data_IF_888469919510
#
_entry.id   IF_888469919510
#
_cell.length_a   1.000
_cell.length_b   1.000
_cell.length_c   1.000
_cell.angle_alpha   90.00
_cell.angle_beta   90.00
_cell.angle_gamma   90.00
#
_symmetry.space_group_name_H-M   'P 1'
#
loop_
_entity.id
_entity.type
_entity.pdbx_description
1 polymer ?
#
# COMPACT_ATOMS: atom_id res chain seq x y z
N UNK A 1 1.85 5.03 6.96
CA UNK A 1 2.32 4.00 5.20
C UNK A 1 2.13 2.84 5.03
N UNK A 2 1.19 2.65 4.63
CA UNK A 2 0.87 1.01 4.25
C UNK A 2 1.32 0.92 2.68
N UNK A 3 2.64 0.49 3.11
CA UNK A 3 3.74 -0.17 2.23
C UNK A 3 2.24 -1.29 0.90
N UNK A 4 1.72 -1.40 0.17
CA UNK A 4 1.28 -2.75 -0.62
C UNK A 4 2.48 -4.04 -0.37
N UNK A 5 1.37 -5.26 -0.16
CA UNK A 5 2.04 -6.21 0.05
C UNK A 5 2.98 -6.69 -1.08
N UNK A 6 2.69 -6.19 -2.36
CA UNK A 6 3.46 -6.99 -3.51
C UNK A 6 4.59 -6.14 -4.01
N UNK A 7 4.38 -4.74 -3.14
CA UNK A 7 5.70 -4.08 -3.24
C UNK A 7 7.13 -4.86 -2.33
N UNK A 8 6.99 -4.90 -1.21
CA UNK A 8 7.79 -6.22 -0.69
C UNK A 8 8.36 -7.01 -0.80
N UNK A 9 7.62 -7.93 -2.18
CA UNK A 9 7.86 -9.22 -2.31
C UNK A 9 8.96 -8.67 -3.61
N UNK A 10 8.29 -7.39 -4.24
CA UNK A 10 9.54 -7.32 -5.60
C UNK A 10 10.65 -6.25 -5.06
N UNK A 11 10.66 -5.75 -4.17
CA UNK A 11 12.06 -5.21 -3.49
C UNK A 11 12.82 -6.24 -3.30
N UNK A 12 12.08 -7.64 -2.22
CA UNK A 12 13.24 -8.56 -2.15
C UNK A 12 13.64 -9.12 -3.08
N UNK A 13 12.75 -9.18 -4.28
CA UNK A 13 13.24 -9.95 -5.33
C UNK A 13 14.21 -8.95 -6.13
N UNK A 14 14.17 -7.83 -6.17
CA UNK A 14 15.30 -6.85 -6.67
C UNK A 14 16.19 -6.69 -5.90
N UNK A 15 16.49 -7.11 -4.73
CA UNK A 15 17.72 -7.06 -4.06
C UNK A 15 18.57 -8.67 -4.08
N UNK A 16 17.30 -9.58 -4.28
CA UNK A 16 18.09 -10.66 -4.64
C UNK A 16 18.76 -10.96 -5.99
N UNK A 17 17.86 -10.00 -6.81
CA UNK A 17 18.69 -10.89 -8.13
C UNK A 17 19.80 -10.00 -8.56
N UNK A 18 19.95 -9.01 -7.73
CA UNK A 18 22.02 -8.95 -7.81
C UNK A 18 22.98 -9.48 -7.32
N UNK A 19 22.91 -10.75 -6.76
CA UNK A 19 23.22 -12.17 -6.72
C UNK A 19 23.18 -13.51 -7.57
N UNK A 20 24.39 -13.24 -8.42
CA UNK A 20 23.53 -14.71 -9.20
C UNK A 20 24.23 -16.08 -9.03
N UNK A 21 24.49 -16.05 -7.69
CA UNK A 21 24.26 -16.98 -7.01
C UNK A 21 23.12 -17.75 -6.38
N UNK A 22 22.01 -16.60 -5.93
CA UNK A 22 20.73 -17.37 -5.85
C UNK A 22 19.50 -17.11 -6.90
N UNK A 23 19.23 -18.58 -6.90
CA UNK A 23 18.48 -18.98 -7.99
C UNK A 23 17.15 -18.45 -7.30
N UNK A 24 16.33 -17.64 -7.80
CA UNK A 24 14.99 -16.60 -7.38
C UNK A 24 13.82 -16.63 -8.59
N UNK A 25 12.95 -16.89 -7.66
CA UNK A 25 11.67 -16.78 -8.44
C UNK A 25 10.59 -16.12 -7.74
N UNK A 26 10.10 -15.39 -8.32
CA UNK A 26 8.70 -14.33 -8.17
C UNK A 26 7.87 -14.61 -8.72
N UNK A 27 6.72 -14.73 -8.11
CA UNK A 27 5.40 -15.54 -8.51
C UNK A 27 4.10 -14.86 -8.31
N UNK A 28 3.45 -14.18 -8.85
CA UNK A 28 2.41 -13.31 -9.23
C UNK A 28 0.76 -13.83 -9.60
N UNK A 29 -0.32 -13.75 -8.77
CA UNK A 29 -1.55 -14.25 -9.15
C UNK A 29 -2.29 -13.28 -10.49
N UNK A 30 -1.84 -12.12 -10.16
CA UNK A 30 -2.26 -11.67 -11.55
C UNK A 30 -1.76 -12.19 -13.09
N UNK A 31 -2.14 -11.39 -13.74
CA UNK A 31 -2.14 -11.55 -15.24
C UNK A 31 -0.77 -10.82 -15.73
N UNK A 32 -0.66 -9.51 -14.91
CA UNK A 32 0.59 -9.05 -15.39
C UNK A 32 0.87 -7.59 -14.38
N UNK A 33 1.71 -6.68 -14.28
CA UNK A 33 2.04 -6.00 -13.64
C UNK A 33 0.89 -4.88 -13.12
N UNK A 34 0.61 -4.23 -12.42
CA UNK A 34 -0.24 -3.49 -11.70
C UNK A 34 0.07 -2.27 -12.98
N UNK A 35 -1.56 -1.82 -12.94
CA UNK A 35 -2.12 -0.41 -14.01
C UNK A 35 -2.43 0.57 -12.93
N UNK A 36 -2.60 0.46 -12.06
CA UNK A 36 -3.17 1.79 -11.13
C UNK A 36 -2.93 1.59 -9.82
N UNK A 37 -1.99 2.07 -9.42
CA UNK A 37 -1.39 2.09 -7.96
C UNK A 37 -2.63 2.38 -6.59
N UNK A 38 -2.80 1.93 -5.51
CA UNK A 38 -4.27 2.22 -4.75
C UNK A 38 -2.98 3.17 -3.41
N UNK A 39 -1.84 2.47 -3.14
CA UNK A 39 -1.03 3.67 -1.84
C UNK A 39 -0.06 4.34 -2.96
N UNK A 40 0.21 5.55 -2.35
CA UNK A 40 0.98 6.65 -3.38
C UNK A 40 2.00 7.09 -2.31
N UNK A 41 1.55 7.07 -0.72
CA UNK A 41 2.84 8.03 0.00
C UNK A 41 4.20 7.25 0.10
N UNK A 42 5.16 7.35 -0.12
CA UNK A 42 6.38 6.48 0.48
C UNK A 42 6.98 7.61 1.35
N UNK A 43 7.45 7.41 2.28
CA UNK A 43 8.27 7.75 3.35
C UNK A 43 9.98 8.29 3.25
N UNK A 44 10.17 9.28 3.56
CA UNK A 44 11.88 9.38 3.67
C UNK A 44 12.62 8.33 3.83
N UNK A 45 12.70 7.33 4.77
CA UNK A 45 13.28 5.94 4.91
C UNK A 45 13.30 5.13 3.97
N UNK A 46 11.95 5.17 3.06
CA UNK A 46 11.71 4.17 2.22
C UNK A 46 12.48 4.64 0.64
N UNK A 47 12.40 5.78 0.68
CA UNK A 47 13.05 6.74 -0.69
C UNK A 47 15.10 6.47 -0.79
N UNK A 48 15.39 6.70 0.99
CA UNK A 48 16.30 5.60 1.10
C UNK A 48 16.70 4.42 0.86
N UNK A 49 15.32 3.52 1.00
CA UNK A 49 15.69 2.55 0.77
C UNK A 49 15.94 2.23 -1.48
N UNK A 50 15.21 2.95 -2.23
CA UNK A 50 15.18 3.13 -3.24
C UNK A 50 16.42 3.92 -3.95
N UNK A 51 17.12 4.73 -3.28
CA UNK A 51 18.78 5.20 -3.05
C UNK A 51 19.55 4.09 -3.49
N UNK A 52 19.52 2.81 -2.50
CA UNK A 52 20.50 1.90 -2.22
C UNK A 52 20.26 1.22 -3.50
N UNK A 53 19.09 1.43 -4.89
CA UNK A 53 19.18 0.59 -5.68
C UNK A 53 19.76 1.90 -7.05
N UNK A 54 20.30 2.79 -6.40
CA UNK A 54 20.49 3.98 -7.52
C UNK A 54 19.05 4.61 -7.97
N UNK A 55 17.76 3.88 -7.75
CA UNK A 55 16.58 4.47 -8.10
C UNK A 55 16.09 5.94 -6.88
N UNK A 56 16.52 6.60 -6.48
CA UNK A 56 15.91 7.26 -5.10
C UNK A 56 16.25 8.99 -6.08
N UNK A 57 17.14 9.21 -6.94
CA UNK A 57 17.11 10.79 -7.78
C UNK A 57 15.94 10.71 -8.21
N UNK A 58 15.66 9.46 -9.42
CA UNK A 58 14.33 9.39 -10.92
C UNK A 58 13.05 8.86 -9.64
N UNK A 59 13.35 8.40 -8.59
CA UNK A 59 11.86 8.55 -7.68
C UNK A 59 11.68 10.09 -7.18
N UNK A 60 12.42 10.55 -7.02
CA UNK A 60 12.08 12.05 -6.36
C UNK A 60 11.94 13.47 -6.69
N UNK A 61 12.61 12.66 -8.59
CA UNK A 61 12.38 13.66 -9.54
C UNK A 61 10.76 13.33 -10.37
N UNK A 62 10.52 12.25 -10.25
CA UNK A 62 9.07 12.41 -10.69
C UNK A 62 7.67 11.86 -9.46
N UNK A 63 8.09 12.10 -8.59
CA UNK A 63 7.00 12.03 -7.62
C UNK A 63 6.93 13.44 -7.26
N UNK A 64 5.34 13.57 -6.11
CA UNK A 64 5.08 14.88 -5.62
C UNK A 64 6.00 15.17 -3.95
N UNK A 65 6.17 16.35 -3.94
CA UNK A 65 7.17 16.19 -2.23
C UNK A 65 6.24 16.42 -1.75
N UNK A 66 6.20 16.00 -0.54
CA UNK A 66 5.12 16.18 0.74
C UNK A 66 6.49 17.11 1.88
N UNK A 67 6.47 18.39 1.49
CA UNK A 67 6.88 19.19 2.69
C UNK A 67 6.58 19.43 3.90
N UNK A 68 4.85 20.16 3.77
CA UNK A 68 4.52 19.79 5.09
C UNK A 68 3.05 19.64 5.02
N UNK A 69 2.45 19.43 6.20
CA UNK A 69 1.46 19.30 6.62
C UNK A 69 0.07 20.18 6.78
N UNK A 70 -0.85 20.62 6.38
CA UNK A 70 -1.58 21.67 7.32
C UNK A 70 -3.04 21.00 7.57
N UNK A 71 -3.32 21.30 9.14
CA UNK A 71 -4.60 20.99 9.68
C UNK A 71 -5.52 22.38 9.64
N UNK A 72 -6.49 22.09 9.41
CA UNK A 72 -7.57 22.34 9.27
C UNK A 72 -9.39 21.87 10.11
N UNK A 73 -9.98 23.16 10.48
CA UNK A 73 -10.79 22.73 11.65
C UNK A 73 -11.92 23.50 11.79
N UNK A 74 -13.06 23.22 12.64
CA UNK A 74 -14.02 24.19 12.31
C UNK A 74 -13.50 25.56 13.36
N UNK A 75 -14.47 26.33 12.32
CA UNK A 75 -14.06 27.88 13.03
C UNK A 75 -14.46 28.29 13.96
N UNK A 76 -13.98 29.33 15.33
CA UNK A 76 -14.12 29.40 16.52
C UNK A 76 -15.76 29.97 16.29
N UNK A 77 -15.72 30.99 15.52
CA UNK A 77 -16.74 32.27 14.91
C UNK A 77 -17.69 31.51 14.54
N UNK A 78 -17.79 30.75 13.61
CA UNK A 78 -18.82 30.22 12.53
C UNK A 78 -18.72 28.29 12.24
N UNK A 79 -18.72 27.71 13.45
CA UNK A 79 -18.48 26.25 12.71
C UNK A 79 -18.89 25.27 11.35
N UNK A 80 -19.79 26.02 11.23
CA UNK A 80 -20.25 25.84 9.50
C UNK A 80 -18.55 26.44 8.37
N UNK A 81 -17.74 26.65 8.65
CA UNK A 81 -16.96 26.67 8.54
C UNK A 81 -15.41 26.10 8.82
N UNK A 82 -14.48 25.95 8.08
CA UNK A 82 -13.25 25.63 8.18
C UNK A 82 -12.39 26.51 8.17
N UNK A 83 -11.10 26.79 9.16
CA UNK A 83 -10.42 27.47 9.16
C UNK A 83 -9.10 27.06 9.44
N UNK A 84 -7.51 27.43 8.87
CA UNK A 84 -6.53 26.84 8.89
C UNK A 84 -6.07 26.84 10.75
N UNK A 85 -5.87 25.62 11.37
CA UNK A 85 -5.09 26.06 12.38
C UNK A 85 -3.88 25.46 12.87
N UNK A 86 -3.15 25.02 12.20
CA UNK A 86 -2.04 24.84 12.33
C UNK A 86 -1.09 24.48 11.06
N UNK A 87 0.13 24.69 10.93
CA UNK A 87 0.79 24.18 9.80
C UNK A 87 2.35 23.04 10.31
N UNK A 88 3.02 22.24 9.93
CA UNK A 88 3.85 21.51 10.40
C UNK A 88 4.69 20.75 9.47
N UNK A 89 6.40 20.78 9.60
CA UNK A 89 7.01 20.03 8.64
C UNK A 89 6.80 18.81 8.31
N UNK A 90 6.90 17.78 7.28
CA UNK A 90 6.50 16.92 7.66
C UNK A 90 7.75 16.05 7.82
N UNK A 91 9.16 16.60 7.29
CA UNK A 91 10.27 15.77 7.66
C UNK A 91 11.01 16.31 8.61
N UNK A 92 11.23 15.93 9.93
CA UNK A 92 12.22 16.86 10.47
C UNK A 92 13.82 17.15 9.98
N UNK A 93 14.16 18.20 10.20
CA UNK A 93 15.88 18.42 9.27
C UNK A 93 16.91 17.75 10.71
N UNK A 94 17.11 16.99 9.23
CA UNK A 94 18.43 16.36 9.61
C UNK A 94 17.80 14.85 9.70
N UNK A 95 16.92 14.49 9.57
CA UNK A 95 16.62 13.02 10.00
C UNK A 95 16.31 12.31 8.29
N UNK A 96 16.55 13.29 6.83
CA UNK A 96 16.80 11.89 5.87
C UNK A 96 17.42 13.49 4.90
N UNK A 97 18.09 13.11 3.84
CA UNK A 97 18.70 14.07 2.69
C UNK A 97 17.03 13.58 1.83
N UNK A 98 16.09 12.62 1.78
CA UNK A 98 15.08 12.61 1.42
C UNK A 98 13.99 13.26 1.73
N UNK A 99 12.58 13.52 0.99
CA UNK A 99 11.47 14.12 1.23
C UNK A 99 10.39 13.17 1.21
N UNK A 100 9.75 12.88 2.49
CA UNK A 100 8.26 12.45 2.02
C UNK A 100 7.79 12.98 0.71
N UNK A 101 7.09 11.60 -0.30
CA UNK A 101 6.83 11.72 -1.89
C UNK A 101 5.72 10.83 -2.20
N UNK A 102 4.88 11.56 -2.65
CA UNK A 102 3.84 10.71 -3.36
C UNK A 102 3.96 10.23 -4.82
N UNK A 103 3.97 9.38 -5.04
CA UNK A 103 4.10 8.93 -6.58
C UNK A 103 3.00 7.63 -6.82
N UNK A 104 2.69 7.16 -8.06
CA UNK A 104 1.63 5.96 -8.50
C UNK A 104 2.44 5.00 -8.15
N UNK A 105 1.83 4.11 -7.40
CA UNK A 105 2.67 2.97 -7.11
C UNK A 105 2.99 1.80 -7.98
N UNK A 106 1.66 1.81 -9.36
CA UNK A 106 2.40 1.08 -10.14
C UNK A 106 3.81 1.58 -11.29
N UNK A 107 4.03 3.03 -11.05
CA UNK A 107 5.31 3.23 -11.22
C UNK A 107 6.34 2.85 -10.23
N UNK A 108 6.23 2.99 -8.99
CA UNK A 108 7.60 2.38 -8.29
C UNK A 108 7.57 0.63 -8.37
N UNK A 109 6.33 0.19 -9.12
CA UNK A 109 6.69 -1.41 -9.63
C UNK A 109 7.52 -1.50 -10.67
N UNK A 110 7.50 -0.53 -11.77
CA UNK A 110 8.17 -0.57 -12.76
C UNK A 110 9.75 -0.35 -12.63
N UNK A 111 9.92 0.36 -11.59
CA UNK A 111 11.24 1.07 -11.74
C UNK A 111 11.42 -0.67 -10.74
N UNK A 112 11.56 -1.43 -10.16
CA UNK A 112 11.78 -2.68 -9.55
C UNK A 112 11.67 -3.83 -10.55
N UNK A 113 10.41 -3.80 -11.30
CA UNK A 113 10.66 -4.70 -12.69
C UNK A 113 11.74 -4.38 -13.76
N UNK A 114 11.94 -3.66 -13.89
CA UNK A 114 13.63 -2.69 -14.83
C UNK A 114 14.72 -3.30 -13.92
N UNK A 115 14.78 -2.70 -12.86
CA UNK A 115 16.25 -2.88 -12.29
C UNK A 115 16.09 -4.86 -12.33
N UNK A 116 15.04 -4.97 -12.50
CA UNK A 116 15.44 -7.10 -12.22
C UNK A 116 16.03 -7.30 -12.93
N UNK A 117 15.03 -6.61 -14.60
CA UNK A 117 15.60 -7.15 -15.85
C UNK A 117 17.08 -6.85 -16.27
N UNK A 118 17.62 -5.36 -15.60
CA UNK A 118 18.81 -4.98 -15.99
C UNK A 118 19.85 -5.62 -14.99
N UNK A 119 19.71 -6.61 -13.85
CA UNK A 119 20.13 -7.00 -12.88
C UNK A 119 21.12 -8.40 -13.39
N UNK A 120 22.58 -8.79 -12.62
CA UNK A 120 23.24 -9.71 -13.36
C UNK A 120 22.37 -11.35 -13.23
N UNK A 121 20.99 -11.21 -12.48
CA UNK A 121 20.16 -12.42 -12.85
C UNK A 121 19.09 -12.44 -14.09
N UNK A 122 18.90 -11.24 -14.29
CA UNK A 122 17.66 -10.93 -15.22
C UNK A 122 16.38 -10.72 -14.66
N UNK A 123 16.25 -10.94 -13.30
CA UNK A 123 14.96 -11.73 -12.71
C UNK A 123 14.10 -11.32 -13.65
N UNK A 124 12.46 -11.90 -13.86
CA UNK A 124 11.25 -11.59 -14.46
C UNK A 124 10.20 -12.33 -13.29
N UNK A 125 9.03 -11.87 -13.17
CA UNK A 125 8.14 -12.18 -12.62
C UNK A 125 6.94 -12.87 -13.07
N UNK A 126 6.90 -13.92 -12.90
CA UNK A 126 5.85 -15.28 -12.83
C UNK A 126 4.46 -14.59 -12.95
N UNK A 127 3.69 -14.14 -13.84
CA UNK A 127 2.72 -14.03 -13.47
C UNK A 127 1.06 -15.25 -13.85
N UNK A 128 0.48 -14.82 -13.13
CA UNK A 128 -0.89 -15.75 -13.34
C UNK A 128 -0.65 -17.23 -12.61
N UNK A 129 0.31 -16.84 -11.58
CA UNK A 129 0.45 -18.43 -10.57
C UNK A 129 -0.34 -17.78 -9.42
N UNK A 130 -1.04 -18.78 -9.07
CA UNK A 130 -1.27 -18.58 -7.31
C UNK A 130 -1.00 -19.64 -6.62
N UNK A 131 -0.54 -19.06 -5.51
CA UNK A 131 -0.04 -20.20 -4.19
C UNK A 131 -1.12 -20.67 -3.49
N UNK A 132 -0.86 -22.23 -3.72
CA UNK A 132 -2.02 -22.69 -3.23
C UNK A 132 -1.97 -23.19 -1.37
N UNK A 133 -0.70 -24.18 -1.36
CA UNK A 133 -0.19 -24.73 -0.57
C UNK A 133 1.50 -24.94 -0.06
N UNK A 134 1.86 -25.05 1.05
CA UNK A 134 3.37 -25.46 0.81
C UNK A 134 3.05 -26.34 2.17
N UNK A 135 4.34 -27.35 1.95
CA UNK A 135 5.00 -28.64 3.02
C UNK A 135 6.49 -28.11 3.37
N UNK A 136 6.89 -28.01 4.82
CA UNK A 136 8.12 -28.18 4.87
C UNK A 136 8.48 -29.79 4.94
N UNK A 137 9.58 -30.09 4.45
CA UNK A 137 10.22 -31.35 4.73
C UNK A 137 11.08 -31.47 5.40
N UNK A 138 11.51 -33.00 6.59
CA UNK A 138 12.61 -32.61 7.37
C UNK A 138 14.01 -32.62 6.61
N UNK A 139 13.65 -33.32 5.42
CA UNK A 139 15.79 -33.56 4.83
C UNK A 139 15.17 -32.65 3.38
N UNK A 140 16.18 -33.06 2.82
CA UNK A 140 16.57 -32.30 1.53
C UNK A 140 17.21 -30.81 1.08
N UNK A 141 18.10 -30.97 0.12
CA UNK A 141 18.08 -29.21 -0.11
C UNK A 141 17.45 -28.40 -0.63
N UNK A 142 16.42 -28.52 -1.03
CA UNK A 142 15.31 -27.78 -1.12
C UNK A 142 13.94 -28.34 -0.61
N UNK A 143 13.90 -27.74 0.53
CA UNK A 143 13.13 -29.34 1.78
C UNK A 143 11.40 -28.39 1.68
N UNK A 144 11.43 -27.68 1.29
CA UNK A 144 10.06 -26.35 0.87
C UNK A 144 9.16 -26.50 -0.51
N UNK A 145 8.28 -27.51 -0.03
CA UNK A 145 7.67 -27.98 -1.67
C UNK A 145 6.29 -26.89 -1.41
N UNK A 146 6.49 -26.09 -2.32
CA UNK A 146 5.43 -25.47 -2.84
C UNK A 146 4.58 -25.59 -4.45
N UNK A 147 3.27 -26.17 -3.89
CA UNK A 147 2.04 -25.77 -4.90
C UNK A 147 1.40 -24.70 -5.53
N UNK A 148 1.47 -25.07 -6.50
CA UNK A 148 0.94 -23.33 -7.28
C UNK A 148 0.21 -23.68 -8.55
N UNK A 149 -1.01 -22.89 -8.74
CA UNK A 149 -1.66 -23.16 -9.67
C UNK A 149 -2.01 -21.84 -10.63
N UNK A 150 -2.19 -22.44 -11.83
CA UNK A 150 -2.00 -21.48 -12.86
C UNK A 150 -3.35 -21.25 -13.36
N UNK A 151 -3.89 -19.56 -12.79
CA UNK A 151 -4.82 -19.18 -12.84
C UNK A 151 -6.16 -19.33 -14.18
N UNK A 152 -5.30 -19.16 -15.35
CA UNK A 152 -6.04 -19.22 -16.47
C UNK A 152 -6.69 -21.00 -16.71
N UNK A 153 -5.52 -21.60 -16.58
CA UNK A 153 -5.61 -23.15 -17.12
C UNK A 153 -6.25 -24.26 -15.70
N UNK A 154 -6.20 -23.18 -14.52
CA UNK A 154 -6.24 -24.12 -13.55
C UNK A 154 -5.65 -25.76 -13.26
N UNK A 155 -4.40 -25.73 -13.66
CA UNK A 155 -3.50 -26.45 -13.52
C UNK A 155 -2.67 -26.15 -12.31
N UNK A 156 -2.58 -27.36 -11.73
CA UNK A 156 -1.50 -27.29 -10.54
C UNK A 156 0.16 -27.90 -11.02
N UNK A 157 1.11 -27.01 -10.52
CA UNK A 157 2.30 -27.79 -10.36
C UNK A 157 3.14 -27.53 -9.19
N UNK A 158 4.42 -28.14 -9.08
CA UNK A 158 4.71 -28.21 -7.71
C UNK A 158 6.29 -27.57 -7.79
N UNK A 159 6.83 -26.72 -6.90
CA UNK A 159 8.08 -26.22 -6.54
C UNK A 159 8.35 -26.29 -5.50
N UNK A 160 10.10 -27.01 -5.63
CA UNK A 160 10.84 -27.28 -4.80
C UNK A 160 11.49 -25.50 -4.10
N UNK A 161 11.81 -25.64 -3.29
CA UNK A 161 12.48 -24.34 -2.69
C UNK A 161 13.08 -24.46 -1.36
N UNK A 162 14.34 -23.92 -1.44
CA UNK A 162 15.30 -23.79 -0.08
C UNK A 162 14.77 -22.79 0.80
N UNK A 163 14.41 -21.70 0.52
CA UNK A 163 13.67 -21.15 1.35
C UNK A 163 12.42 -20.40 0.55
N UNK A 164 11.08 -19.95 1.19
CA UNK A 164 10.26 -19.32 0.56
C UNK A 164 9.11 -17.75 1.47
N UNK A 165 8.82 -16.84 1.00
CA UNK A 165 8.99 -15.73 1.30
C UNK A 165 7.19 -15.33 1.03
N UNK A 166 6.36 -15.40 1.62
CA UNK A 166 5.32 -14.79 1.73
C UNK A 166 5.04 -13.30 1.64
N UNK A 167 4.47 -12.90 0.52
CA UNK A 167 4.65 -11.19 0.47
C UNK A 167 2.82 -10.89 0.05
N UNK A 168 2.06 -11.70 0.11
CA UNK A 168 0.62 -12.17 -0.19
C UNK A 168 -0.40 -11.23 0.59
N UNK A 169 -0.03 -10.54 1.34
CA UNK A 169 -1.00 -9.53 2.08
C UNK A 169 -1.73 -9.82 3.88
N UNK A 170 -2.85 -8.77 3.33
CA UNK A 170 -3.54 -9.19 4.70
C UNK A 170 -4.63 -10.12 4.31
N UNK A 171 -4.46 -11.37 3.47
CA UNK A 171 -5.32 -12.22 3.51
C UNK A 171 -4.12 -13.13 2.82
N UNK A 172 -3.17 -13.28 2.93
CA UNK A 172 -1.88 -14.31 2.88
C UNK A 172 -2.47 -15.60 3.37
N UNK A 173 -2.52 -16.64 2.59
CA UNK A 173 -2.81 -17.92 2.51
C UNK A 173 -1.37 -18.61 2.93
N UNK A 174 -0.07 -18.33 2.57
CA UNK A 174 1.16 -18.36 3.05
C UNK A 174 1.15 -18.47 4.69
N UNK A 175 1.54 -17.27 5.40
CA UNK A 175 0.56 -16.85 6.91
C UNK A 175 -0.22 -18.02 7.19
N UNK A 176 -1.35 -18.41 6.81
CA UNK A 176 -2.62 -19.22 6.63
C UNK A 176 -1.28 -20.71 6.88
N UNK A 177 -0.70 -20.86 5.81
CA UNK A 177 -0.39 -22.56 5.30
C UNK A 177 1.00 -22.87 6.86
N UNK A 178 1.62 -21.90 7.58
CA UNK A 178 2.58 -22.03 8.28
C UNK A 178 1.73 -21.92 9.76
N UNK A 179 0.70 -21.45 9.94
CA UNK A 179 -0.42 -21.50 11.51
C UNK A 179 -0.17 -20.36 11.85
N UNK A 180 0.51 -19.02 11.41
CA UNK A 180 0.36 -17.98 12.06
C UNK A 180 -0.46 -17.05 12.14
N UNK A 181 -1.72 -16.79 12.95
CA UNK A 181 -2.44 -16.07 13.11
C UNK A 181 -2.43 -14.46 13.55
N UNK A 182 -3.39 -13.87 12.62
CA UNK A 182 -3.23 -11.92 12.93
C UNK A 182 -4.37 -11.97 13.70
N UNK A 183 -4.02 -11.01 15.22
CA UNK A 183 -4.69 -10.70 16.02
C UNK A 183 -4.63 -9.54 15.90
N UNK A 184 -5.91 -8.96 16.47
CA UNK A 184 -6.31 -7.17 16.89
C UNK A 184 -7.94 -7.58 16.10
N UNK A 185 -8.36 -6.12 16.14
CA UNK A 185 -9.42 -5.28 16.19
C UNK A 185 -9.73 -5.31 14.87
N UNK A 186 -10.67 -5.59 14.22
CA UNK A 186 -11.55 -4.97 13.15
C UNK A 186 -11.92 -3.29 13.23
N UNK A 187 -11.00 -2.46 12.98
CA UNK A 187 -11.58 -1.09 12.93
C UNK A 187 -12.56 -1.01 11.86
N UNK A 188 -13.77 -1.04 12.73
CA UNK A 188 -14.96 -1.02 11.25
C UNK A 188 -15.31 0.26 10.80
N UNK A 189 -14.02 1.05 10.24
CA UNK A 189 -13.87 2.27 9.90
C UNK A 189 -13.96 2.14 8.77
N UNK A 190 -14.45 3.05 7.65
CA UNK A 190 -14.08 3.13 6.40
C UNK A 190 -13.93 4.68 5.57
N UNK A 191 -13.40 4.62 4.50
CA UNK A 191 -12.98 5.74 3.71
C UNK A 191 -12.78 5.75 2.49
N UNK A 192 -13.95 6.40 1.87
CA UNK A 192 -14.04 7.21 0.71
C UNK A 192 -12.70 6.96 -0.20
N UNK A 193 -12.21 7.17 -1.04
CA UNK A 193 -10.31 7.32 -1.70
C UNK A 193 -11.15 7.71 -3.46
N UNK A 194 -10.89 8.74 -3.32
CA UNK A 194 -11.08 9.51 -5.25
C UNK A 194 -9.65 10.00 -5.15
N UNK A 195 -9.41 9.88 -6.83
CA UNK A 195 -7.99 10.64 -7.45
C UNK A 195 -9.07 11.18 -7.97
N UNK A 196 -8.67 12.63 -8.00
CA UNK A 196 -9.49 13.74 -9.42
C UNK A 196 -8.85 14.26 -10.17
N UNK A 197 -9.20 15.18 -11.14
CA UNK A 197 -9.43 16.38 -11.52
C UNK A 197 -10.31 17.39 -10.87
N UNK A 198 -9.79 18.56 -10.57
CA UNK A 198 -10.60 19.40 -9.73
C UNK A 198 -10.04 21.05 -10.02
N UNK A 199 -11.00 21.97 -10.15
CA UNK A 199 -11.12 23.50 -9.49
C UNK A 199 -11.54 23.24 -8.23
N UNK A 200 -10.75 24.52 -7.86
CA UNK A 200 -11.14 25.01 -6.59
C UNK A 200 -10.46 26.11 -6.05
N UNK A 201 -11.29 26.81 -5.07
CA UNK A 201 -10.87 28.08 -4.46
C UNK A 201 -9.97 27.56 -2.88
N UNK A 202 -9.77 26.37 -2.57
CA UNK A 202 -9.45 26.11 -1.20
C UNK A 202 -7.70 26.41 -1.52
N UNK A 203 -7.44 27.07 -0.76
CA UNK A 203 -6.19 27.57 -0.79
C UNK A 203 -4.98 26.37 -0.79
N UNK A 204 -5.20 25.41 0.07
CA UNK A 204 -3.72 24.58 0.84
C UNK A 204 -4.17 23.07 -0.50
N UNK A 205 -4.84 23.31 -1.27
CA UNK A 205 -5.12 22.25 -1.93
C UNK A 205 -3.90 21.73 -2.84
N UNK A 206 -2.68 22.26 -3.19
CA UNK A 206 -1.20 21.43 -3.09
C UNK A 206 -0.68 21.02 -1.98
N UNK A 207 -0.99 21.25 -0.73
CA UNK A 207 -0.57 20.38 1.03
C UNK A 207 -1.40 19.57 0.96
N UNK A 208 -0.40 18.84 1.62
CA UNK A 208 -1.31 17.45 2.44
C UNK A 208 -1.95 18.35 3.46
N UNK A 209 -3.10 18.23 3.57
CA UNK A 209 -4.69 18.61 4.38
C UNK A 209 -5.27 17.74 5.53
N UNK A 210 -5.12 18.01 6.59
CA UNK A 210 -6.22 17.38 7.79
C UNK A 210 -6.87 17.84 7.64
N UNK A 211 -8.22 17.97 7.37
CA UNK A 211 -9.46 18.90 7.52
C UNK A 211 -10.37 18.44 8.44
N UNK A 212 -10.93 18.33 9.24
CA UNK A 212 -12.22 18.47 9.78
C UNK A 212 -12.92 19.69 10.36
N UNK A 213 -14.29 19.17 9.83
CA UNK A 213 -15.62 20.42 9.70
C UNK A 213 -16.08 19.29 11.06
N UNK A 214 -17.21 20.12 11.63
CA UNK A 214 -17.80 20.13 12.91
C UNK A 214 -18.75 18.99 12.55
N UNK A 215 -19.37 18.82 11.70
CA UNK A 215 -20.57 18.27 11.31
C UNK A 215 -20.39 16.56 10.13
N UNK A 216 -19.61 17.17 9.19
CA UNK A 216 -19.83 16.60 8.12
C UNK A 216 -18.30 15.48 7.96
N UNK A 217 -17.45 15.24 8.97
CA UNK A 217 -16.87 14.36 9.10
C UNK A 217 -15.30 15.06 8.82
N UNK A 218 -14.38 14.20 8.31
CA UNK A 218 -13.43 14.40 8.05
C UNK A 218 -12.80 14.14 6.96
N UNK A 219 -11.38 14.68 6.65
CA UNK A 219 -10.99 14.42 5.22
C UNK A 219 -9.51 14.61 4.88
N UNK A 220 -8.64 13.65 4.47
CA UNK A 220 -6.93 14.01 4.30
C UNK A 220 -6.81 13.86 3.14
N UNK A 221 -6.57 14.87 2.79
CA UNK A 221 -6.31 15.55 0.81
C UNK A 221 -4.79 15.55 0.81
N UNK A 222 -4.83 14.86 -0.22
CA UNK A 222 -3.21 14.51 -0.76
C UNK A 222 -3.04 14.98 -2.06
N UNK A 223 -1.72 15.91 -2.22
CA UNK A 223 -1.56 16.01 -3.64
C UNK A 223 -0.96 15.07 -4.41
N UNK A 224 -1.19 14.67 -5.77
CA UNK A 224 -0.62 13.90 -6.47
C UNK A 224 0.65 14.29 -7.39
N UNK A 225 1.18 13.34 -7.94
CA UNK A 225 1.84 13.32 -8.82
C UNK A 225 1.72 14.33 -9.88
N UNK A 226 2.58 14.79 -10.64
CA UNK A 226 2.27 15.58 -12.04
C UNK A 226 1.43 17.13 -11.41
N UNK A 227 1.45 17.65 -10.33
CA UNK A 227 0.97 18.70 -9.73
C UNK A 227 -0.28 18.99 -9.99
N UNK A 228 -1.38 18.47 -10.72
CA UNK A 228 -2.49 19.10 -10.97
C UNK A 228 -3.54 17.92 -10.90
N UNK A 229 -3.29 16.25 -10.29
CA UNK A 229 -4.19 15.47 -9.15
C UNK A 229 -4.25 15.87 -8.01
N UNK A 230 -5.53 15.14 -7.08
CA UNK A 230 -5.36 15.50 -6.12
C UNK A 230 -6.09 13.95 -5.78
N UNK A 231 -5.99 13.78 -4.25
CA UNK A 231 -6.62 12.18 -3.68
C UNK A 231 -7.05 13.08 -2.42
N UNK A 232 -8.80 12.26 -2.65
CA UNK A 232 -9.17 12.65 -1.21
C UNK A 232 -9.62 11.27 -0.51
N UNK A 233 -9.16 11.32 0.81
CA UNK A 233 -9.82 9.81 1.91
C UNK A 233 -10.56 10.90 2.90
N UNK A 234 -11.68 10.37 2.39
CA UNK A 234 -12.92 10.76 2.89
C UNK A 234 -13.51 10.04 4.08
N UNK A 235 -13.76 10.41 5.77
CA UNK A 235 -14.14 9.36 6.30
C UNK A 235 -15.83 9.39 5.82
N UNK A 236 -15.89 8.00 6.38
CA UNK A 236 -17.01 7.37 6.25
C UNK A 236 -18.02 6.81 6.97
N UNK A 237 -17.22 6.79 8.72
CA UNK A 237 -17.35 6.40 9.37
C UNK A 237 -17.43 5.08 9.67
N UNK A 238 -17.98 4.45 11.12
CA UNK A 238 -18.33 2.93 11.21
C UNK A 238 -19.18 2.48 10.39
N UNK A 239 -18.48 0.90 10.39
CA UNK A 239 -18.93 -0.07 9.00
C UNK A 239 -19.92 -1.24 10.06
N UNK A 240 -20.89 -1.98 10.27
CA UNK A 240 -21.33 -3.35 10.26
C UNK A 240 -20.65 -4.47 8.97
N UNK A 241 -19.98 -5.04 10.22
CA UNK A 241 -19.48 -6.02 8.94
C UNK A 241 -20.57 -7.00 8.30
N UNK A 242 -21.81 -6.91 9.17
CA UNK A 242 -22.91 -7.37 8.76
C UNK A 242 -23.38 -6.85 7.32
N UNK A 243 -22.92 -5.44 7.16
CA UNK A 243 -23.73 -4.59 6.67
C UNK A 243 -22.63 -4.25 5.00
N UNK A 244 -21.89 -4.97 5.00
CA UNK A 244 -20.55 -4.50 3.95
C UNK A 244 -21.36 -3.94 2.88
N UNK A 245 -21.98 -4.72 2.02
CA UNK A 245 -22.51 -4.57 0.48
C UNK A 245 -23.46 -3.63 1.15
N UNK A 246 -24.53 -3.55 1.37
CA UNK A 246 -25.47 -2.31 1.28
C UNK A 246 -24.30 -0.87 2.02
N UNK A 247 -23.31 -0.89 2.70
CA UNK A 247 -22.64 0.09 2.97
C UNK A 247 -21.98 0.59 1.90
N UNK A 248 -21.58 -0.14 0.98
CA UNK A 248 -20.80 0.39 -0.44
C UNK A 248 -21.86 0.90 -1.23
N UNK A 249 -22.92 0.26 -1.50
CA UNK A 249 -24.39 0.61 -2.39
C UNK A 249 -24.47 2.35 -1.94
N UNK A 250 -24.38 2.63 -0.61
CA UNK A 250 -24.42 3.81 0.09
C UNK A 250 -23.76 4.89 -0.54
N UNK A 251 -22.70 4.17 -0.43
CA UNK A 251 -21.25 5.14 -0.46
C UNK A 251 -20.90 5.32 -2.14
N UNK A 252 -21.25 5.75 -2.84
CA UNK A 252 -21.02 5.74 -4.25
C UNK A 252 -19.89 6.80 -4.56
N UNK A 253 -19.58 7.16 -5.50
CA UNK A 253 -18.11 7.88 -6.22
C UNK A 253 -19.09 9.38 -6.19
N UNK A 254 -20.58 9.67 -6.53
CA UNK A 254 -20.97 10.67 -6.37
C UNK A 254 -21.12 11.49 -4.72
N UNK A 255 -21.61 10.34 -3.78
CA UNK A 255 -21.97 10.56 -2.10
C UNK A 255 -20.72 10.91 -1.56
N UNK A 256 -19.29 9.89 -2.66
CA UNK A 256 -18.11 10.50 -1.18
C UNK A 256 -17.73 11.78 -2.13
N UNK A 257 -17.65 12.12 -3.15
CA UNK A 257 -17.68 13.41 -3.78
C UNK A 257 -18.66 14.66 -2.64
N UNK A 258 -19.74 14.81 -2.99
CA UNK A 258 -20.63 15.66 -2.02
C UNK A 258 -20.29 15.66 -0.90
N UNK A 259 -19.99 14.80 0.09
CA UNK A 259 -19.29 14.89 1.13
C UNK A 259 -18.35 15.58 1.64
N UNK A 260 -16.90 15.35 0.29
CA UNK A 260 -15.77 16.24 0.15
C UNK A 260 -16.16 17.83 0.35
N UNK A 261 -17.21 17.98 -0.28
CA UNK A 261 -17.68 19.33 -1.12
C UNK A 261 -18.25 19.85 0.27
N UNK A 262 -19.07 18.98 1.29
CA UNK A 262 -19.50 20.01 2.16
C UNK A 262 -18.59 20.05 3.48
N UNK A 263 -18.09 18.88 3.43
CA UNK A 263 -16.68 18.88 4.22
C UNK A 263 -15.71 20.30 4.32
N UNK A 264 -15.55 20.48 2.92
CA UNK A 264 -14.49 21.75 2.26
C UNK A 264 -15.17 22.75 2.83
N UNK A 265 -16.38 23.08 2.97
CA UNK A 265 -17.55 24.35 3.33
C UNK A 265 -16.22 25.43 4.20
N UNK A 266 -16.03 27.10 3.73
CA UNK A 266 -17.07 27.82 2.50
C UNK A 266 -16.40 27.65 0.78
N UNK A 267 -15.18 26.75 0.80
CA UNK A 267 -14.70 26.62 -0.34
C UNK A 267 -15.66 25.55 -1.47
N UNK A 268 -14.97 25.89 -2.78
CA UNK A 268 -15.77 25.19 -3.93
C UNK A 268 -14.81 24.05 -3.75
N UNK A 269 -15.13 22.89 -4.40
CA UNK A 269 -14.68 22.05 -5.39
C UNK A 269 -15.47 21.29 -6.02
N UNK A 270 -15.57 21.56 -8.11
CA UNK A 270 -15.64 21.80 -8.80
C UNK A 270 -14.83 20.28 -9.70
N UNK A 271 -15.27 19.16 -9.54
CA UNK A 271 -14.75 17.77 -10.17
C UNK A 271 -14.90 17.71 -11.32
N UNK A 272 -13.94 17.92 -12.15
CA UNK A 272 -13.78 17.51 -13.46
C UNK A 272 -13.66 16.12 -14.18
N UNK A 273 -12.47 15.37 -13.44
CA UNK A 273 -12.75 13.70 -14.09
C UNK A 273 -12.33 12.98 -12.72
N UNK A 274 -12.67 11.96 -12.37
CA UNK A 274 -12.33 10.68 -11.34
C UNK A 274 -11.40 10.01 -12.31
N UNK A 275 -10.43 9.86 -11.80
CA UNK A 275 -9.54 8.95 -12.27
C UNK A 275 -9.19 7.58 -11.57
N UNK A 276 -9.66 7.17 -10.17
CA UNK A 276 -10.06 6.20 -9.71
C UNK A 276 -10.62 6.60 -8.49
N UNK A 277 -11.74 5.32 -7.92
CA UNK A 277 -12.37 5.58 -6.52
C UNK A 277 -12.59 4.29 -6.05
N UNK A 278 -11.76 4.67 -4.76
CA UNK A 278 -12.47 2.80 -4.06
C UNK A 278 -13.02 3.38 -2.34
N UNK A 279 -13.76 2.28 -2.07
CA UNK A 279 -14.14 2.20 -0.55
C UNK A 279 -13.31 0.80 -0.03
N UNK A 280 -12.31 2.27 1.24
CA UNK A 280 -11.93 1.09 2.04
C UNK A 280 -12.45 0.78 3.47
N UNK A 281 -12.27 -0.45 3.72
CA UNK A 281 -12.85 -0.76 5.30
C UNK A 281 -10.84 -0.60 5.76
N UNK A 282 -10.22 -0.04 7.28
CA UNK A 282 -9.01 -0.52 7.93
C UNK A 282 -9.38 -1.45 8.61
N UNK A 283 -8.25 -2.73 8.86
CA UNK A 283 -8.34 -3.19 10.32
C UNK A 283 -6.86 -2.98 10.67
N UNK A 284 -6.76 -2.98 11.63
CA UNK A 284 -5.55 -3.10 12.63
C UNK A 284 -5.44 -4.86 13.28
N UNK A 285 -4.43 -5.15 12.97
CA UNK A 285 -3.54 -6.55 13.13
C UNK A 285 -2.28 -6.64 13.28
N UNK A 286 -2.08 -7.51 14.13
CA UNK A 286 -0.24 -7.96 14.30
C UNK A 286 -0.25 -9.63 14.19
N UNK A 287 0.34 -10.25 13.60
CA UNK A 287 0.95 -11.47 13.80
C UNK A 287 1.68 -11.78 14.82
N UNK A 288 1.23 -13.24 15.36
CA UNK A 288 2.51 -13.60 16.66
C UNK A 288 3.80 -13.90 16.09
N UNK A 289 3.81 -14.41 14.64
CA UNK A 289 5.06 -14.67 14.27
C UNK A 289 5.42 -14.37 12.70
N UNK A 290 6.28 -14.08 12.31
CA UNK A 290 6.49 -13.46 10.89
C UNK A 290 7.66 -14.84 10.14
N UNK A 291 7.25 -16.51 10.76
CA UNK A 291 8.10 -17.54 10.40
C UNK A 291 7.44 -18.69 10.53
N UNK A 292 7.89 -19.75 9.82
CA UNK A 292 6.80 -20.80 10.23
C UNK A 292 7.42 -22.15 11.17
N UNK A 293 8.25 -21.67 12.49
CA UNK A 293 8.76 -22.24 13.48
C UNK A 293 8.33 -21.44 14.61
N UNK A 294 7.61 -22.15 15.48
CA UNK A 294 7.08 -21.58 16.47
C UNK A 294 7.96 -21.67 17.74
N UNK A 295 7.63 -20.54 18.40
CA UNK A 295 9.10 -20.11 19.51
C UNK A 295 9.45 -21.09 20.31
N UNK A 296 9.12 -22.16 20.72
CA UNK A 296 8.74 -23.34 21.45
C UNK A 296 9.94 -24.63 20.60
N UNK A 297 9.98 -24.05 19.42
CA UNK A 297 10.46 -25.30 18.22
C UNK A 297 11.98 -24.46 17.64
N UNK A 298 12.07 -23.17 18.19
CA UNK A 298 12.92 -22.02 17.40
C UNK A 298 14.49 -22.32 17.80
N UNK A 299 14.79 -23.84 18.92
CA UNK A 299 15.99 -23.69 19.23
C UNK A 299 16.81 -25.14 19.08
N UNK A 300 15.61 -26.10 17.36
CA UNK A 300 15.23 -27.37 17.46
C UNK A 300 15.63 -27.38 15.81
N UNK A 301 14.90 -25.99 15.05
CA UNK A 301 15.03 -26.02 13.56
C UNK A 301 15.01 -24.33 13.59
N UNK A 302 15.73 -24.29 12.20
CA UNK A 302 16.09 -23.23 11.33
C UNK A 302 14.80 -22.47 10.76
N UNK A 303 13.89 -20.89 10.44
CA UNK A 303 12.93 -20.88 9.78
C UNK A 303 12.99 -21.54 8.00
N UNK A 304 12.65 -21.55 7.09
CA UNK A 304 12.19 -22.17 6.05
C UNK A 304 11.22 -21.41 5.31
N UNK A 305 10.12 -20.81 6.10
CA UNK A 305 9.27 -20.11 5.11
C UNK A 305 9.07 -18.63 6.05
N UNK A 306 8.90 -17.66 5.49
CA UNK A 306 8.82 -16.55 6.14
C UNK A 306 7.32 -15.92 5.09
N UNK A 307 6.92 -14.68 6.14
CA UNK A 307 6.02 -13.67 5.51
C UNK A 307 6.61 -12.38 5.92
N UNK A 308 5.87 -11.56 5.17
CA UNK A 308 6.98 -9.78 5.06
C UNK A 308 5.27 -9.01 4.71
N UNK A 309 5.45 -7.57 5.04
CA UNK A 309 4.17 -6.92 4.26
C UNK A 309 3.43 -6.75 5.62
N UNK A 310 2.19 -6.45 4.65
CA UNK A 310 0.61 -6.71 5.84
C UNK A 310 0.45 -7.90 6.23
#
# INVERSE_FOLDING_TARGET
AHTPPRFIGEMLAAQLSSFPGISTRLVERRNGPLQVGQADGIACRTVEMFEAFGLGHKLVREAYWVNETVFWRPSKQDRTRIERTGRVQDTEDGLSEFPHVIVNQARLQQYLLDYMRQSPTRLEANYGLEFVTLKVEAEGEHPVVVTLRDVATNTQSTVRAKYVVGCDGARSQVREAIGAVPRGDFANHAWGVVDMLATTDFPDIRLKAAIQSADEGNILLIPREGGYMVRLYVDLGEIDPKQREAFRDKHTQESVIATAQRVLRPYTLDVKSVVWFAVYQVGQRVTDRFDDVAAEQSALRLPRVFIAGD
#
